data_IF_355969216620
#
_entry.id   IF_355969216620
#
_cell.length_a   1.000
_cell.length_b   1.000
_cell.length_c   1.000
_cell.angle_alpha   90.00
_cell.angle_beta   90.00
_cell.angle_gamma   90.00
#
_symmetry.space_group_name_H-M   'P 1'
#
loop_
_entity.id
_entity.type
_entity.pdbx_description
1 polymer ?
#
# COMPACT_ATOMS: atom_id res chain seq x y z
N UNK A 1 13.62 -4.53 -13.83
CA UNK A 1 13.19 -5.47 -14.79
C UNK A 1 13.14 -4.32 -16.43
N UNK A 2 14.10 -3.71 -16.50
CA UNK A 2 14.32 -2.37 -17.32
C UNK A 2 15.00 -3.13 -18.82
N UNK A 3 15.39 -4.23 -18.91
CA UNK A 3 15.99 -4.66 -19.77
C UNK A 3 15.11 -5.47 -20.58
N UNK A 4 15.24 -5.61 -22.07
CA UNK A 4 14.87 -6.91 -23.01
C UNK A 4 15.00 -8.30 -22.73
N UNK A 5 16.09 -8.33 -22.10
CA UNK A 5 15.58 -9.74 -21.32
C UNK A 5 14.64 -10.06 -20.43
N UNK A 6 14.03 -8.96 -19.87
CA UNK A 6 13.07 -9.11 -19.04
C UNK A 6 12.01 -9.60 -19.19
N UNK A 7 11.50 -8.68 -20.32
CA UNK A 7 10.38 -8.98 -21.09
C UNK A 7 10.27 -10.87 -21.77
N UNK A 8 11.30 -11.81 -22.35
CA UNK A 8 11.56 -12.90 -22.38
C UNK A 8 11.14 -13.85 -21.33
N UNK A 9 12.01 -13.40 -20.30
CA UNK A 9 11.55 -13.84 -18.89
C UNK A 9 10.07 -14.21 -18.74
N UNK A 10 9.52 -13.02 -18.25
CA UNK A 10 8.10 -12.77 -17.99
C UNK A 10 7.07 -14.32 -19.01
N UNK A 11 7.82 -13.52 -20.51
CA UNK A 11 6.92 -14.38 -21.50
C UNK A 11 7.34 -16.50 -21.19
N UNK A 12 8.94 -16.35 -21.27
CA UNK A 12 9.14 -17.96 -20.62
C UNK A 12 8.05 -18.23 -19.64
N UNK A 13 7.94 -17.70 -18.65
CA UNK A 13 7.54 -17.71 -17.39
C UNK A 13 5.71 -17.95 -17.43
N UNK A 14 5.32 -17.39 -17.83
CA UNK A 14 3.45 -17.41 -18.45
C UNK A 14 3.75 -18.99 -19.45
N UNK A 15 4.41 -19.05 -20.13
CA UNK A 15 4.32 -20.14 -21.40
C UNK A 15 4.09 -21.33 -20.19
N UNK A 16 5.60 -21.61 -19.43
CA UNK A 16 5.29 -22.40 -17.90
C UNK A 16 4.43 -22.99 -17.22
N UNK A 17 3.91 -21.83 -16.67
CA UNK A 17 2.19 -21.86 -15.59
C UNK A 17 1.59 -22.07 -16.97
N UNK A 18 1.15 -21.57 -18.14
CA UNK A 18 0.25 -22.23 -19.33
C UNK A 18 0.07 -23.77 -19.46
N UNK A 19 1.37 -24.38 -19.50
CA UNK A 19 2.27 -25.52 -19.68
C UNK A 19 1.27 -26.08 -18.47
N UNK A 20 1.42 -25.88 -17.18
CA UNK A 20 0.90 -26.48 -16.35
C UNK A 20 -0.35 -26.84 -16.14
N UNK A 21 -0.87 -25.47 -16.37
CA UNK A 21 -2.74 -25.63 -16.20
C UNK A 21 -2.87 -25.81 -17.66
N UNK A 22 -2.42 -26.74 -18.57
CA UNK A 22 -2.72 -27.16 -19.88
C UNK A 22 -2.47 -29.14 -19.88
N UNK A 23 -1.73 -29.51 -18.92
CA UNK A 23 -1.57 -30.77 -19.11
C UNK A 23 -2.07 -31.36 -17.86
N UNK A 24 -1.75 -32.72 -17.39
CA UNK A 24 -1.64 -34.05 -16.39
C UNK A 24 -3.35 -33.37 -15.74
N UNK A 25 -4.06 -32.96 -14.80
CA UNK A 25 -4.82 -32.52 -14.09
C UNK A 25 -5.63 -31.23 -14.81
N UNK A 26 -4.69 -30.03 -15.24
CA UNK A 26 -5.07 -29.13 -15.02
C UNK A 26 -6.15 -28.48 -15.76
N UNK A 27 -6.03 -28.94 -16.99
CA UNK A 27 -7.84 -29.18 -18.25
C UNK A 27 -8.61 -29.21 -17.68
N UNK A 28 -9.03 -29.91 -16.63
CA UNK A 28 -10.30 -30.41 -15.96
C UNK A 28 -10.69 -29.53 -14.79
N UNK A 29 -9.75 -28.54 -14.24
CA UNK A 29 -9.70 -27.60 -13.10
C UNK A 29 -9.72 -26.40 -13.78
N UNK A 30 -9.08 -25.71 -14.46
CA UNK A 30 -8.89 -24.30 -14.97
C UNK A 30 -8.85 -24.40 -16.49
N UNK A 31 -9.10 -23.19 -16.48
CA UNK A 31 -9.53 -23.32 -18.24
C UNK A 31 -8.56 -21.64 -18.75
N UNK A 32 -7.34 -21.33 -19.20
CA UNK A 32 -6.81 -20.44 -19.41
C UNK A 32 -7.54 -19.11 -20.35
N UNK A 33 -7.76 -17.95 -20.00
CA UNK A 33 -8.99 -17.06 -21.21
C UNK A 33 -7.50 -16.04 -21.31
N UNK A 34 -6.51 -15.87 -21.11
CA UNK A 34 -5.75 -14.64 -21.05
C UNK A 34 -4.10 -14.40 -20.39
N UNK A 35 -3.64 -13.37 -20.10
CA UNK A 35 -3.25 -12.29 -20.10
C UNK A 35 -1.94 -11.34 -20.63
N UNK A 36 -1.33 -10.42 -19.69
CA UNK A 36 -0.49 -9.85 -20.29
C UNK A 36 0.43 -8.99 -19.03
N UNK A 37 1.47 -8.06 -20.33
CA UNK A 37 2.51 -8.27 -19.12
C UNK A 37 3.08 -6.58 -18.93
N UNK A 38 3.09 -6.02 -18.13
CA UNK A 38 3.11 -4.61 -18.07
C UNK A 38 4.29 -4.15 -17.41
N UNK A 39 4.44 -3.31 -16.54
CA UNK A 39 5.76 -2.64 -16.16
C UNK A 39 6.85 -3.13 -15.58
N UNK A 40 5.57 -3.72 -14.41
CA UNK A 40 5.91 -4.02 -12.84
C UNK A 40 5.50 -5.45 -12.43
N UNK A 41 3.99 -5.89 -13.22
CA UNK A 41 3.98 -7.62 -12.90
C UNK A 41 3.53 -8.29 -14.46
N UNK A 42 3.79 -9.64 -14.67
CA UNK A 42 3.20 -9.88 -15.06
C UNK A 42 1.47 -10.61 -15.15
N UNK A 43 0.44 -11.00 -15.44
CA UNK A 43 -0.85 -11.37 -15.18
C UNK A 43 -1.28 -12.41 -16.03
N UNK A 44 -1.75 -13.39 -15.37
CA UNK A 44 -2.71 -14.37 -16.41
C UNK A 44 -4.08 -14.79 -15.90
N UNK A 45 -5.03 -14.71 -16.71
CA UNK A 45 -5.96 -14.83 -16.65
C UNK A 45 -6.87 -16.21 -16.83
N UNK A 46 -7.68 -16.54 -15.66
CA UNK A 46 -8.33 -18.14 -16.16
C UNK A 46 -9.55 -17.85 -15.29
N UNK A 47 -10.34 -18.90 -15.75
CA UNK A 47 -11.66 -19.52 -15.14
C UNK A 47 -11.32 -20.66 -14.69
N UNK A 48 -11.39 -21.13 -13.24
CA UNK A 48 -11.07 -21.98 -12.38
C UNK A 48 -12.76 -23.19 -12.44
N UNK A 49 -12.70 -24.09 -12.47
CA UNK A 49 -13.96 -25.06 -12.47
C UNK A 49 -13.52 -25.68 -11.05
N UNK A 50 -12.16 -25.49 -10.15
CA UNK A 50 -11.88 -25.89 -9.19
C UNK A 50 -10.64 -24.95 -8.45
N UNK A 51 -11.30 -23.99 -8.28
CA UNK A 51 -10.53 -22.89 -7.46
C UNK A 51 -9.22 -23.49 -6.13
N UNK A 52 -9.75 -24.08 -5.61
CA UNK A 52 -8.83 -24.60 -4.47
C UNK A 52 -7.73 -25.37 -5.12
N UNK A 53 -7.92 -26.26 -5.95
CA UNK A 53 -6.80 -27.52 -7.26
C UNK A 53 -5.89 -26.32 -7.63
N UNK A 54 -6.55 -25.64 -8.86
CA UNK A 54 -6.18 -24.43 -9.64
C UNK A 54 -5.17 -23.64 -8.96
N UNK A 55 -5.61 -23.01 -7.43
CA UNK A 55 -4.80 -22.39 -6.52
C UNK A 55 -3.00 -23.16 -6.16
N UNK A 56 -3.69 -24.52 -5.62
CA UNK A 56 -2.43 -25.23 -5.36
C UNK A 56 -1.64 -25.94 -6.29
N UNK A 57 -1.59 -25.86 -7.32
CA UNK A 57 -1.07 -25.91 -9.25
C UNK A 57 -0.44 -24.82 -9.01
N UNK A 58 -0.81 -23.44 -8.72
CA UNK A 58 -0.27 -22.45 -8.99
C UNK A 58 0.88 -22.01 -8.52
N UNK A 59 0.42 -22.81 -6.73
CA UNK A 59 1.26 -22.16 -5.62
C UNK A 59 2.75 -23.47 -5.95
N UNK A 60 2.63 -24.81 -6.27
CA UNK A 60 3.88 -25.68 -6.21
C UNK A 60 4.62 -24.88 -7.72
N UNK A 61 3.69 -24.46 -8.27
CA UNK A 61 4.48 -23.86 -10.04
C UNK A 61 5.55 -22.51 -9.44
N UNK A 62 4.64 -21.60 -8.26
CA UNK A 62 5.47 -20.59 -7.62
C UNK A 62 6.63 -21.09 -7.13
N UNK A 63 6.39 -21.93 -5.95
CA UNK A 63 7.65 -22.23 -5.25
C UNK A 63 9.03 -22.39 -5.44
N UNK A 64 8.93 -23.26 -6.90
CA UNK A 64 10.25 -23.48 -7.54
C UNK A 64 10.90 -22.64 -8.55
N UNK A 65 9.79 -21.26 -8.87
CA UNK A 65 9.95 -20.40 -9.79
C UNK A 65 11.16 -18.96 -9.45
N UNK A 66 12.00 -18.27 -9.87
CA UNK A 66 13.08 -17.16 -9.92
C UNK A 66 12.13 -16.08 -9.53
N UNK A 67 10.76 -16.27 -9.77
CA UNK A 67 9.54 -14.88 -9.64
C UNK A 67 9.53 -14.92 -8.25
N UNK A 68 9.84 -13.58 -7.88
CA UNK A 68 9.86 -13.06 -5.85
C UNK A 68 8.81 -13.20 -5.65
N UNK A 69 7.45 -13.06 -5.87
CA UNK A 69 6.23 -12.97 -5.10
C UNK A 69 5.24 -13.54 -6.65
N UNK A 70 4.05 -13.65 -6.11
CA UNK A 70 2.83 -14.12 -6.56
C UNK A 70 1.33 -14.09 -6.09
N UNK A 71 0.43 -13.42 -6.28
CA UNK A 71 -0.57 -13.77 -5.41
C UNK A 71 -1.65 -14.13 -6.80
N UNK A 72 -2.55 -14.51 -6.26
CA UNK A 72 -4.29 -14.58 -6.83
C UNK A 72 -5.33 -13.25 -6.38
N UNK A 73 -5.89 -12.93 -7.25
CA UNK A 73 -7.22 -12.07 -6.85
C UNK A 73 -8.22 -12.49 -8.30
N UNK A 74 -9.19 -12.59 -7.40
CA UNK A 74 -10.70 -12.10 -8.27
C UNK A 74 -10.75 -10.77 -9.15
N UNK A 75 -11.53 -10.85 -10.36
CA UNK A 75 -12.27 -9.54 -10.53
C UNK A 75 -13.33 -8.53 -9.51
N UNK A 76 -13.09 -9.24 -8.43
CA UNK A 76 -13.77 -8.69 -7.39
C UNK A 76 -12.83 -8.51 -6.25
N UNK A 77 -12.94 -7.36 -6.11
CA UNK A 77 -12.31 -6.84 -4.99
C UNK A 77 -12.37 -7.21 -3.69
N UNK A 78 -14.03 -7.61 -3.36
CA UNK A 78 -14.45 -7.84 -1.84
C UNK A 78 -13.80 -9.52 -1.68
N UNK A 79 -13.45 -10.07 -2.47
CA UNK A 79 -13.17 -11.68 -2.28
C UNK A 79 -11.49 -11.78 -1.88
N UNK A 80 -10.99 -10.40 -1.65
CA UNK A 80 -9.48 -10.84 -1.07
C UNK A 80 -8.66 -11.22 -2.32
N UNK A 81 -7.28 -11.36 -1.29
CA UNK A 81 -5.93 -11.75 -2.35
C UNK A 81 -5.49 -13.14 -1.63
N UNK A 82 -5.13 -13.98 -2.05
CA UNK A 82 -4.14 -15.52 -1.81
C UNK A 82 -2.88 -14.97 -2.02
N UNK A 83 -1.94 -15.04 -1.48
CA UNK A 83 -1.11 -15.40 -1.65
C UNK A 83 -0.22 -16.55 -2.17
N UNK A 84 0.12 -16.82 -3.27
CA UNK A 84 0.79 -17.96 -4.06
C UNK A 84 2.13 -18.05 -3.52
N UNK A 85 3.03 -17.00 -3.51
CA UNK A 85 4.47 -16.91 -2.91
C UNK A 85 4.89 -15.68 -2.65
N UNK A 86 4.82 -15.58 -0.95
CA UNK A 86 5.61 -14.78 -0.25
C UNK A 86 6.66 -13.51 -1.37
N UNK A 87 6.61 -12.72 -1.32
CA UNK A 87 8.38 -12.14 -1.40
C UNK A 87 9.49 -12.82 -0.35
N UNK A 88 10.41 -12.93 -1.11
CA UNK A 88 11.52 -13.63 -0.32
C UNK A 88 11.18 -12.56 1.12
N UNK A 89 11.20 -12.89 2.59
CA UNK A 89 10.90 -12.36 3.85
C UNK A 89 12.38 -11.40 3.49
N UNK A 90 11.84 -9.99 3.32
CA UNK A 90 12.56 -8.99 3.29
C UNK A 90 11.97 -9.13 4.85
N UNK A 91 12.40 -9.73 5.60
CA UNK A 91 13.25 -9.72 7.62
C UNK A 91 13.24 -8.12 7.13
N UNK A 92 12.70 -7.40 7.45
CA UNK A 92 13.11 -5.71 7.60
C UNK A 92 14.56 -6.06 8.36
N UNK A 93 15.65 -5.86 7.49
CA UNK A 93 16.88 -5.59 7.88
C UNK A 93 17.16 -4.16 8.06
N UNK A 94 16.86 -4.42 9.60
CA UNK A 94 17.28 -2.57 10.19
C UNK A 94 18.36 -2.76 9.67
N UNK A 95 19.38 -3.72 9.55
CA UNK A 95 20.39 -3.58 9.30
C UNK A 95 20.99 -3.28 7.65
N UNK A 96 20.20 -3.70 6.33
CA UNK A 96 20.01 -3.52 5.20
C UNK A 96 19.47 -2.10 4.75
N UNK A 97 18.74 -1.52 5.56
CA UNK A 97 17.68 -0.49 5.26
C UNK A 97 18.74 0.59 6.18
N UNK A 98 19.21 0.30 7.06
CA UNK A 98 20.46 1.18 8.03
C UNK A 98 21.85 1.25 7.00
N UNK A 99 22.19 0.25 6.30
CA UNK A 99 23.34 0.50 5.09
C UNK A 99 22.67 0.74 4.17
N UNK A 100 21.97 0.89 3.40
CA UNK A 100 21.76 1.65 2.29
C UNK A 100 20.94 3.22 3.25
N UNK A 101 20.69 3.42 3.85
CA UNK A 101 20.61 4.68 4.78
C UNK A 101 21.75 5.45 4.76
N UNK A 102 23.03 4.66 4.77
CA UNK A 102 24.47 4.97 5.04
C UNK A 102 24.62 5.58 3.69
N UNK A 103 24.69 4.74 2.61
CA UNK A 103 25.36 4.86 1.51
C UNK A 103 24.19 6.48 0.46
N UNK A 104 23.10 6.52 1.01
CA UNK A 104 22.12 7.36 0.53
C UNK A 104 22.48 8.32 1.12
N UNK A 105 22.71 8.51 2.45
CA UNK A 105 22.93 9.98 3.10
C UNK A 105 24.72 10.60 3.13
N UNK A 106 25.67 9.55 3.06
CA UNK A 106 27.04 9.81 3.37
C UNK A 106 27.59 10.36 2.07
N UNK A 107 26.96 10.79 1.13
CA UNK A 107 27.44 11.29 -0.40
C UNK A 107 26.45 12.54 -0.29
N UNK A 108 25.89 13.28 0.37
CA UNK A 108 25.26 14.66 0.96
C UNK A 108 25.66 15.35 1.92
N UNK A 109 25.16 16.85 1.69
CA UNK A 109 25.05 17.63 3.06
C UNK A 109 24.18 17.56 4.01
N UNK A 110 24.28 16.26 4.75
CA UNK A 110 23.05 15.61 5.36
C UNK A 110 23.42 16.39 6.62
N UNK A 111 22.46 16.93 7.34
CA UNK A 111 22.89 17.57 8.85
C UNK A 111 22.21 16.30 9.60
N UNK A 112 22.75 15.40 10.66
CA UNK A 112 22.23 14.35 11.58
C UNK A 112 21.27 15.07 12.71
N UNK A 113 20.51 14.41 12.95
CA UNK A 113 19.45 15.37 14.05
C UNK A 113 20.36 14.94 15.42
N UNK A 114 20.31 16.17 16.22
CA UNK A 114 20.45 16.12 17.76
C UNK A 114 19.77 17.48 18.41
N UNK A 115 19.27 17.05 20.02
CA UNK A 115 18.78 18.34 19.94
C UNK A 115 19.02 19.84 19.79
N UNK A 116 20.38 19.25 19.88
CA UNK A 116 21.23 21.21 19.87
C UNK A 116 21.34 21.54 18.12
N UNK A 117 20.58 20.76 17.15
CA UNK A 117 20.52 21.36 15.72
C UNK A 117 19.21 20.97 15.05
N UNK A 118 18.51 20.77 15.97
CA UNK A 118 16.75 20.48 15.95
C UNK A 118 16.70 20.97 14.67
N UNK A 119 16.45 22.39 14.50
CA UNK A 119 15.72 23.81 13.55
C UNK A 119 16.84 23.39 12.36
N UNK A 120 18.00 23.45 12.58
CA UNK A 120 18.89 23.16 10.98
C UNK A 120 18.69 22.14 10.40
N UNK A 121 18.50 20.58 10.89
CA UNK A 121 17.50 19.46 10.74
C UNK A 121 16.09 19.47 10.31
N UNK A 122 15.25 20.12 11.10
CA UNK A 122 13.69 20.49 10.20
C UNK A 122 13.88 21.61 9.05
N UNK A 123 14.62 22.66 9.35
CA UNK A 123 14.96 23.72 8.00
C UNK A 123 15.30 22.79 6.32
N UNK A 124 16.11 21.52 6.96
CA UNK A 124 16.87 20.63 5.78
C UNK A 124 15.45 19.60 5.37
N UNK A 125 15.04 19.39 6.27
CA UNK A 125 13.37 18.38 5.80
C UNK A 125 12.69 19.24 4.86
N UNK A 126 12.61 20.61 5.57
CA UNK A 126 11.21 21.44 4.61
C UNK A 126 11.85 21.95 3.52
N UNK A 127 13.77 21.81 3.06
CA UNK A 127 13.60 22.08 1.98
C UNK A 127 13.76 20.69 1.02
N UNK A 128 13.87 19.60 1.52
CA UNK A 128 13.90 18.48 0.34
C UNK A 128 12.06 18.28 0.62
N UNK A 129 11.32 18.34 1.41
CA UNK A 129 9.76 18.21 0.93
C UNK A 129 9.19 19.75 0.04
N UNK A 130 10.04 20.52 -0.08
CA UNK A 130 9.62 21.78 -1.01
C UNK A 130 9.96 21.42 -2.33
N UNK A 131 11.29 20.34 -2.44
CA UNK A 131 11.27 19.85 -3.74
C UNK A 131 11.41 18.33 -3.89
N UNK A 132 10.32 17.78 -3.58
CA UNK A 132 9.55 16.56 -3.47
C UNK A 132 10.38 15.35 -2.91
N UNK A 133 11.31 15.12 -2.33
CA UNK A 133 12.45 14.33 -1.97
C UNK A 133 11.78 13.92 -0.62
N UNK A 134 10.86 13.14 -0.72
CA UNK A 134 10.33 12.67 0.50
C UNK A 134 10.65 11.18 0.94
N UNK A 135 11.26 10.83 0.10
CA UNK A 135 11.94 9.78 0.67
C UNK A 135 13.48 9.87 1.49
N UNK A 136 14.03 11.13 1.17
CA UNK A 136 15.25 11.72 2.05
C UNK A 136 14.68 11.94 3.26
N UNK A 137 13.53 12.47 3.37
CA UNK A 137 12.85 13.26 4.47
C UNK A 137 12.75 11.80 5.51
N UNK A 138 11.96 10.44 4.74
CA UNK A 138 11.59 9.52 5.98
C UNK A 138 13.20 8.89 5.97
N UNK A 139 13.86 8.58 5.45
CA UNK A 139 15.20 8.27 5.70
C UNK A 139 15.71 8.67 7.09
N UNK A 140 16.01 10.30 6.76
CA UNK A 140 16.84 11.24 7.35
C UNK A 140 15.74 10.96 9.29
N UNK A 141 14.57 11.05 9.55
CA UNK A 141 13.48 10.90 10.08
C UNK A 141 14.00 9.17 11.07
N UNK A 142 13.85 8.22 10.24
CA UNK A 142 14.33 7.33 10.95
C UNK A 142 15.39 7.01 11.23
N UNK A 143 17.00 7.42 10.90
CA UNK A 143 17.75 7.69 11.75
C UNK A 143 18.42 8.33 13.12
N UNK A 144 16.45 8.93 13.27
CA UNK A 144 16.66 9.80 14.84
C UNK A 144 16.46 8.42 15.25
N UNK A 145 17.70 8.76 16.81
CA UNK A 145 17.65 7.61 17.76
C UNK A 145 16.19 7.41 18.52
N UNK A 146 16.30 6.42 19.19
CA UNK A 146 14.84 6.11 19.54
C UNK A 146 14.50 7.29 20.91
N UNK A 147 15.65 7.49 21.29
CA UNK A 147 15.75 8.23 22.56
C UNK A 147 15.91 9.62 22.46
N UNK A 148 15.76 10.07 20.97
CA UNK A 148 15.52 11.59 20.37
C UNK A 148 14.20 11.78 20.07
N UNK A 149 12.84 10.80 19.78
CA UNK A 149 11.97 11.09 18.90
C UNK A 149 11.16 11.72 19.71
N UNK A 150 9.88 12.37 19.65
CA UNK A 150 9.50 13.12 19.94
C UNK A 150 8.23 13.53 18.85
N UNK A 151 7.37 14.28 19.50
CA UNK A 151 6.11 14.57 18.68
C UNK A 151 6.41 15.67 17.73
N UNK A 152 7.23 16.13 17.41
CA UNK A 152 7.99 17.04 16.58
C UNK A 152 8.52 15.81 15.58
N UNK A 153 9.10 15.23 15.92
CA UNK A 153 9.81 14.04 15.33
C UNK A 153 8.80 12.85 14.61
N UNK A 154 8.13 12.79 15.32
CA UNK A 154 6.50 11.60 14.57
C UNK A 154 6.20 12.75 13.73
N UNK A 155 5.00 13.34 14.25
CA UNK A 155 4.63 14.40 13.08
C UNK A 155 5.72 14.58 11.72
N UNK A 156 7.10 15.04 11.62
CA UNK A 156 7.29 15.02 10.58
C UNK A 156 7.45 14.06 9.64
N UNK A 157 7.80 12.89 10.15
CA UNK A 157 7.66 11.35 9.77
C UNK A 157 6.51 10.99 8.82
N UNK A 158 5.27 11.28 9.60
CA UNK A 158 3.84 10.69 9.25
C UNK A 158 3.37 11.63 8.00
N UNK A 159 4.31 13.39 8.00
CA UNK A 159 3.86 14.47 7.06
C UNK A 159 4.71 13.57 5.81
N UNK A 160 6.05 13.31 5.61
CA UNK A 160 6.77 12.77 4.77
C UNK A 160 6.24 11.36 3.93
N UNK A 161 5.82 10.76 4.71
CA UNK A 161 5.05 9.37 4.70
C UNK A 161 3.50 9.38 3.71
N UNK A 162 2.60 10.01 4.32
CA UNK A 162 1.97 11.21 3.38
C UNK A 162 2.16 11.53 2.51
N UNK A 163 2.83 12.48 2.45
CA UNK A 163 3.08 13.35 1.14
C UNK A 163 4.05 12.28 0.16
N UNK A 164 4.78 11.35 0.75
CA UNK A 164 5.65 10.25 -0.23
C UNK A 164 4.15 9.31 -0.82
N UNK A 165 3.05 8.99 -0.55
CA UNK A 165 2.18 8.23 -0.65
C UNK A 165 1.00 9.23 -1.82
N UNK A 166 0.60 10.45 -1.38
CA UNK A 166 0.01 11.22 -1.91
C UNK A 166 0.17 12.02 -3.34
N UNK A 167 1.59 12.55 -3.09
CA UNK A 167 1.73 13.60 -3.75
C UNK A 167 3.43 12.89 -4.74
N UNK A 168 3.39 11.43 -4.43
CA UNK A 168 4.51 10.67 -5.29
C UNK A 168 3.66 10.40 -6.27
N UNK A 169 4.77 9.91 -7.31
CA UNK A 169 3.94 9.02 -8.71
C UNK A 169 3.83 7.82 -7.94
N UNK A 170 3.44 7.67 -7.10
CA UNK A 170 2.97 6.07 -6.60
C UNK A 170 1.85 5.84 -6.28
N UNK A 171 0.71 6.93 -6.77
CA UNK A 171 -0.57 7.00 -6.76
C UNK A 171 -1.77 6.86 -7.62
N UNK A 172 -1.12 6.79 -8.89
CA UNK A 172 -2.13 6.68 -10.41
C UNK A 172 -2.79 5.10 -10.36
N UNK A 173 -4.23 5.50 -9.87
CA UNK A 173 -5.13 4.47 -9.96
C UNK A 173 -5.58 3.35 -9.72
N UNK A 174 -4.65 2.49 -9.47
CA UNK A 174 -4.24 1.47 -8.98
C UNK A 174 -4.11 1.30 -7.30
N UNK A 175 -4.84 0.39 -6.45
CA UNK A 175 -4.00 -0.02 -5.21
C UNK A 175 -2.75 0.33 -4.98
N UNK A 176 -2.36 1.37 -4.60
CA UNK A 176 -0.98 1.44 -4.37
C UNK A 176 -0.31 0.79 -3.32
N UNK A 177 0.22 -0.08 -3.05
CA UNK A 177 0.53 -0.99 -2.30
C UNK A 177 1.50 0.00 -1.11
N UNK A 178 2.63 0.40 -2.16
CA UNK A 178 3.97 1.11 -1.14
C UNK A 178 3.03 2.14 -0.39
N UNK A 179 2.05 3.00 -1.19
CA UNK A 179 1.28 4.28 -0.60
C UNK A 179 0.26 3.65 -0.02
N UNK A 180 -0.58 2.73 0.07
CA UNK A 180 -1.21 2.02 1.87
C UNK A 180 -0.09 2.27 2.76
N UNK A 181 0.87 1.05 2.69
CA UNK A 181 1.95 0.47 3.59
C UNK A 181 1.69 1.78 4.09
N UNK A 182 2.56 3.15 3.46
CA UNK A 182 3.46 4.33 3.84
C UNK A 182 2.43 4.93 4.83
N UNK A 183 0.74 5.11 4.50
CA UNK A 183 -0.51 5.79 4.97
C UNK A 183 -0.75 5.00 6.60
N UNK A 184 -0.30 3.97 6.57
CA UNK A 184 -0.46 3.06 7.28
C UNK A 184 0.24 3.37 8.59
N UNK A 185 1.43 3.38 8.22
CA UNK A 185 2.90 3.64 9.38
C UNK A 185 2.98 5.00 9.46
N UNK A 186 2.14 6.08 8.64
CA UNK A 186 1.85 7.37 9.14
C UNK A 186 1.01 7.56 9.99
N UNK A 187 -0.28 6.61 10.34
CA UNK A 187 -0.73 6.47 11.03
C UNK A 187 -0.57 5.81 12.67
N UNK A 188 0.28 5.24 12.45
CA UNK A 188 0.68 4.27 13.90
C UNK A 188 1.66 5.11 14.22
N UNK A 189 2.95 5.98 13.60
CA UNK A 189 3.32 6.82 14.20
C UNK A 189 2.93 8.50 15.02
N UNK A 190 1.81 8.49 14.02
CA UNK A 190 1.25 10.12 14.63
C UNK A 190 -0.12 9.27 16.43
N UNK A 191 -0.14 7.81 15.91
CA UNK A 191 -0.97 7.35 17.01
C UNK A 191 0.03 7.17 18.49
N UNK A 192 1.27 7.03 17.98
CA UNK A 192 2.10 6.97 19.45
C UNK A 192 2.34 8.15 20.06
N UNK A 193 2.05 9.39 19.74
CA UNK A 193 2.62 10.66 19.91
C UNK A 193 0.59 11.05 20.22
N UNK A 194 -0.45 10.28 20.50
CA UNK A 194 -1.78 10.43 20.49
C UNK A 194 -2.11 11.91 21.47
N UNK A 195 -1.01 11.15 23.18
CA UNK A 195 -1.40 11.73 24.21
C UNK A 195 -0.73 13.63 23.99
N UNK A 196 -0.15 13.80 22.96
CA UNK A 196 0.69 14.94 22.75
C UNK A 196 -0.65 15.97 21.51
N UNK A 197 -1.00 15.09 20.99
CA UNK A 197 -1.69 15.51 19.50
C UNK A 197 -2.99 15.90 19.61
N UNK A 198 -3.17 14.34 20.52
CA UNK A 198 -4.87 14.81 20.16
C UNK A 198 -5.87 16.07 20.13
N UNK A 199 -5.52 16.97 20.36
CA UNK A 199 -6.11 18.09 20.88
C UNK A 199 -5.40 19.13 19.93
N UNK A 200 -4.20 18.83 19.17
CA UNK A 200 -3.84 19.68 18.06
C UNK A 200 -4.37 19.81 16.98
N UNK A 201 -5.04 20.54 15.76
CA UNK A 201 -5.17 21.02 14.74
C UNK A 201 -4.40 19.98 13.58
N UNK A 202 -3.28 20.33 13.60
CA UNK A 202 -2.47 19.85 12.67
C UNK A 202 -2.13 18.52 12.52
N UNK A 203 -2.56 17.53 13.90
CA UNK A 203 -2.16 16.07 14.08
C UNK A 203 -3.28 15.65 13.95
N UNK A 204 -4.91 16.48 14.09
CA UNK A 204 -5.94 15.59 13.50
C UNK A 204 -6.22 15.80 12.15
N UNK A 205 -5.49 17.08 11.51
CA UNK A 205 -5.20 17.36 10.11
C UNK A 205 -4.83 15.82 9.40
N UNK A 206 -3.15 15.63 10.17
CA UNK A 206 -2.62 14.62 9.27
C UNK A 206 -3.40 13.01 9.57
N UNK A 207 -4.26 12.46 10.88
CA UNK A 207 -4.95 11.18 11.19
C UNK A 207 -5.62 11.29 9.92
N UNK A 208 -6.50 12.57 9.59
CA UNK A 208 -8.03 12.86 8.31
C UNK A 208 -7.00 12.15 7.47
N UNK A 209 -6.15 12.97 7.04
CA UNK A 209 -5.26 12.44 5.49
C UNK A 209 -4.95 11.14 5.16
N UNK A 210 -4.62 10.52 6.34
CA UNK A 210 -4.15 9.21 6.34
C UNK A 210 -5.05 8.67 6.08
N UNK A 211 -6.57 8.66 6.74
CA UNK A 211 -6.88 7.52 6.56
C UNK A 211 -8.00 8.33 5.41
N UNK A 212 -8.31 9.14 5.07
CA UNK A 212 -8.83 9.81 3.50
C UNK A 212 -8.34 9.41 2.73
N UNK A 213 -6.89 8.90 1.96
CA UNK A 213 -6.14 8.42 1.28
C UNK A 213 -6.25 7.06 1.58
N UNK A 214 -5.98 6.24 2.72
CA UNK A 214 -5.97 4.75 2.28
C UNK A 214 -7.07 3.99 2.28
N UNK A 215 -7.47 3.32 1.44
CA UNK A 215 -8.49 2.83 0.66
C UNK A 215 -9.47 2.12 1.32
N UNK A 216 -10.61 2.57 1.04
CA UNK A 216 -11.62 1.81 1.96
C UNK A 216 -11.77 2.50 3.90
N UNK A 217 -10.84 3.15 4.05
CA UNK A 217 -10.92 3.72 5.63
C UNK A 217 -11.33 5.02 5.17
N UNK A 218 -12.26 5.56 4.46
CA UNK A 218 -12.91 7.40 4.32
C UNK A 218 -13.96 7.38 5.60
N UNK A 219 -14.29 6.27 6.37
CA UNK A 219 -15.13 6.86 7.41
C UNK A 219 -14.49 6.91 8.96
N UNK A 220 -13.34 6.54 9.17
CA UNK A 220 -12.36 6.58 9.95
C UNK A 220 -11.58 8.27 10.01
N UNK A 221 -11.46 9.05 8.75
CA UNK A 221 -10.71 10.20 8.79
C UNK A 221 -12.07 11.25 8.91
N UNK A 222 -13.59 11.13 8.88
CA UNK A 222 -14.30 11.97 9.22
C UNK A 222 -14.35 11.83 11.16
N UNK A 223 -14.01 11.84 11.50
CA UNK A 223 -13.88 12.42 13.31
C UNK A 223 -12.68 12.97 13.40
N UNK A 224 -11.64 12.68 13.09
CA UNK A 224 -10.29 13.64 13.05
C UNK A 224 -10.52 14.69 11.83
N UNK A 225 -11.25 14.92 10.91
CA UNK A 225 -11.32 15.76 10.16
C UNK A 225 -12.93 17.06 11.06
N UNK A 226 -13.61 16.33 11.16
CA UNK A 226 -14.17 17.20 12.36
C UNK A 226 -13.81 17.89 13.37
N UNK A 227 -12.99 17.36 14.17
CA UNK A 227 -12.12 17.68 15.21
C UNK A 227 -10.94 18.46 15.15
N UNK A 228 -10.63 18.47 13.70
CA UNK A 228 -9.64 19.31 13.13
C UNK A 228 -10.64 20.79 12.82
N UNK A 229 -11.51 20.39 12.74
CA UNK A 229 -12.42 21.64 12.17
C UNK A 229 -12.75 22.47 13.94
N UNK A 230 -12.56 21.96 14.35
CA UNK A 230 -13.27 22.49 15.75
C UNK A 230 -12.12 22.72 16.45
N UNK A 231 -10.55 22.84 16.18
CA UNK A 231 -9.68 23.31 16.52
C UNK A 231 -9.33 24.48 15.73
N UNK A 232 -9.05 24.63 14.70
CA UNK A 232 -8.95 25.76 13.68
C UNK A 232 -10.10 25.64 12.88
N UNK A 233 -11.34 26.71 13.27
CA UNK A 233 -12.18 26.65 12.28
C UNK A 233 -12.11 27.84 11.36
N UNK A 234 -10.85 28.36 11.15
CA UNK A 234 -10.86 29.21 10.14
C UNK A 234 -10.02 28.30 8.34
N UNK A 235 -9.34 27.18 9.37
CA UNK A 235 -9.28 26.37 8.10
C UNK A 235 -10.40 25.83 7.31
N UNK A 236 -10.51 26.26 5.70
CA UNK A 236 -11.00 25.58 4.77
C UNK A 236 -11.18 24.63 3.96
N UNK A 237 -10.22 23.24 4.74
CA UNK A 237 -9.59 22.23 4.23
C UNK A 237 -10.69 21.04 5.13
N UNK A 238 -10.61 21.09 6.41
CA UNK A 238 -11.12 20.05 7.23
C UNK A 238 -12.74 20.06 6.62
N UNK A 239 -13.52 21.01 6.39
CA UNK A 239 -14.81 20.71 5.48
C UNK A 239 -14.84 19.96 4.35
N UNK A 240 -13.68 20.44 3.49
CA UNK A 240 -13.49 19.36 2.37
C UNK A 240 -13.07 17.97 1.79
N UNK A 241 -12.30 17.58 3.28
CA UNK A 241 -12.01 15.96 3.29
C UNK A 241 -13.30 15.52 4.08
N UNK A 242 -14.43 16.49 4.77
CA UNK A 242 -15.51 15.80 5.24
C UNK A 242 -16.31 15.62 3.95
N UNK A 243 -16.25 16.53 3.27
CA UNK A 243 -17.33 16.12 1.94
C UNK A 243 -16.86 15.47 0.66
N UNK A 244 -15.34 15.00 0.91
CA UNK A 244 -14.92 14.35 -0.30
C UNK A 244 -15.15 12.68 0.65
N UNK A 245 -14.33 12.30 2.03
CA UNK A 245 -14.57 11.00 2.04
C UNK A 245 -16.26 10.88 2.43
N UNK A 246 -17.22 11.53 2.66
CA UNK A 246 -18.98 11.91 2.55
C UNK A 246 -19.00 11.26 0.69
N UNK A 247 -18.63 11.77 -0.30
CA UNK A 247 -19.09 11.47 -1.26
C UNK A 247 -18.39 9.88 -1.89
N UNK A 248 -17.06 9.19 -1.47
CA UNK A 248 -16.50 8.56 -1.65
C UNK A 248 -17.45 7.03 -1.30
N UNK A 249 -17.71 7.32 0.11
CA UNK A 249 -18.65 6.14 1.35
C UNK A 249 -19.75 5.90 -0.06
N UNK A 250 -20.60 7.34 -0.39
CA UNK A 250 -21.64 6.99 -1.03
C UNK A 250 -21.33 6.75 -2.40
N UNK A 251 -20.68 6.51 -3.09
CA UNK A 251 -20.12 6.05 -4.33
C UNK A 251 -20.01 4.23 -4.10
N UNK A 252 -19.07 3.96 -3.02
CA UNK A 252 -19.09 2.51 -2.83
C UNK A 252 -19.92 2.05 -2.46
N UNK A 253 -20.87 2.66 -1.38
CA UNK A 253 -22.69 2.20 -1.47
C UNK A 253 -23.36 2.12 -2.46
N UNK A 254 -23.37 2.73 -3.35
CA UNK A 254 -24.36 2.59 -5.00
C UNK A 254 -24.16 1.76 -5.65
N UNK A 255 -22.03 1.65 -6.13
CA UNK A 255 -22.05 0.58 -6.47
C UNK A 255 -22.43 -0.46 -6.18
N UNK A 256 -22.52 -0.69 -4.59
CA UNK A 256 -22.42 -1.95 -4.14
C UNK A 256 -23.67 -2.11 -4.15
N UNK A 257 -25.02 -1.47 -4.33
CA UNK A 257 -26.29 -1.53 -4.04
C UNK A 257 -26.61 -2.11 -5.80
N UNK A 258 -25.42 -1.30 -6.80
CA UNK A 258 -26.10 -2.08 -8.41
C UNK A 258 -26.19 -3.40 -8.40
N UNK A 259 -24.36 -4.00 -7.64
CA UNK A 259 -24.29 -4.95 -8.31
C UNK A 259 -25.09 -5.92 -7.40
N UNK A 260 -26.23 -5.49 -6.07
CA UNK A 260 -27.04 -6.67 -5.66
C UNK A 260 -28.41 -6.41 -6.32
N UNK A 261 -28.66 -5.42 -7.10
CA UNK A 261 -29.82 -5.36 -8.32
C UNK A 261 -29.57 -6.37 -9.11
N UNK A 262 -28.33 -6.69 -10.07
CA UNK A 262 -27.83 -7.79 -11.01
C UNK A 262 -27.82 -8.95 -10.08
N UNK A 263 -29.10 -9.92 -10.09
CA UNK A 263 -29.39 -11.05 -10.07
C UNK A 263 -29.56 -11.55 -11.45
N UNK A 264 -27.92 -12.10 -11.79
CA UNK A 264 -28.15 -13.13 -12.83
C UNK A 264 -28.51 -14.54 -12.00
N UNK A 265 -28.96 -15.68 -12.06
CA UNK A 265 -28.81 -16.92 -11.36
C UNK A 265 -27.62 -17.01 -10.61
N UNK A 266 -28.05 -17.46 -9.36
CA UNK A 266 -27.27 -17.88 -8.21
C UNK A 266 -25.50 -17.77 -8.28
N UNK A 267 -24.90 -16.44 -8.49
CA UNK A 267 -23.33 -16.89 -8.31
C UNK A 267 -22.94 -17.76 -7.41
N UNK A 268 -22.11 -18.74 -7.68
CA UNK A 268 -21.32 -19.94 -6.72
C UNK A 268 -20.40 -19.04 -6.02
N UNK A 269 -20.49 -18.06 -6.63
CA UNK A 269 -19.43 -17.00 -5.06
C UNK A 269 -20.13 -16.08 -4.25
N UNK A 270 -20.90 -16.00 -3.87
CA UNK A 270 -21.50 -15.73 -2.29
C UNK A 270 -21.30 -16.15 -1.42
N UNK A 271 -20.30 -15.30 -1.06
CA UNK A 271 -19.80 -15.78 0.54
C UNK A 271 -18.58 -16.27 0.36
N UNK A 272 -17.83 -16.34 -0.86
CA UNK A 272 -16.37 -16.72 -1.05
C UNK A 272 -15.43 -15.53 -0.44
N UNK A 273 -14.87 -15.76 0.72
CA UNK A 273 -13.67 -15.18 1.22
C UNK A 273 -12.10 -15.63 1.18
N UNK A 274 -11.44 -15.04 0.10
CA UNK A 274 -10.10 -15.65 0.47
C UNK A 274 -9.10 -15.19 1.38
N UNK A 275 -9.27 -14.33 1.84
CA UNK A 275 -8.57 -13.89 3.46
C UNK A 275 -8.22 -15.12 3.84
N UNK A 276 -8.63 -15.98 3.99
CA UNK A 276 -8.23 -17.32 4.88
C UNK A 276 -7.82 -18.45 4.17
N UNK A 277 -7.33 -18.53 2.93
CA UNK A 277 -7.87 -19.71 1.94
C UNK A 277 -7.10 -20.56 2.22
N UNK A 278 -5.88 -20.48 2.82
CA UNK A 278 -5.26 -21.52 3.68
C UNK A 278 -5.02 -22.22 4.77
N UNK A 279 -5.89 -21.70 5.57
CA UNK A 279 -6.41 -22.03 6.53
C UNK A 279 -7.46 -23.06 7.16
N UNK A 280 -8.14 -23.55 5.81
CA UNK A 280 -8.92 -25.01 5.96
C UNK A 280 -8.06 -26.10 5.76
#
# INVERSE_FOLDING_TARGET
LREEEGTEKIFDFRDKLEEVFTTGDGPEVVTLTGGATGLYCGYVDFIAWDIRAALQMAKEFFKDSDIPWASFHTFRREAGTVSLKNPPDEEPDGEAQAAELDETLTGMDYIPYTPQNAEAFFAQLQQWNDEDEYTRCIQALNAIPEDWRNYRTAYALARALENYAILGDHNEGTPNYKGDKALLRAIEVLESVREEGRDKAEWNMRMAYGYQYLHGQEEEAIPYARRWAELDPEDEDAPVVIRECKAEIRKRRSSRNKKDKFVPGDTPFEGFDLTNFWDD
#
